data_IF_232164063105
#
_entry.id   IF_232164063105
#
_cell.length_a   1.000
_cell.length_b   1.000
_cell.length_c   1.000
_cell.angle_alpha   90.00
_cell.angle_beta   90.00
_cell.angle_gamma   90.00
#
_symmetry.space_group_name_H-M   'P 1'
#
loop_
_entity.id
_entity.type
_entity.pdbx_description
1 polymer ?
#
# COMPACT_ATOMS: atom_id res chain seq x y z
N UNK A 1 20.70 -14.76 6.54
CA UNK A 1 20.38 -15.47 7.29
C UNK A 1 20.91 -16.27 7.78
N UNK A 2 21.51 -17.70 7.05
CA UNK A 2 22.03 -18.76 7.62
C UNK A 2 23.29 -18.53 8.07
N UNK A 3 24.44 -17.34 8.03
CA UNK A 3 25.75 -17.11 8.33
C UNK A 3 25.92 -15.94 9.48
N UNK A 4 25.02 -14.98 9.31
CA UNK A 4 25.79 -13.67 9.50
C UNK A 4 24.27 -13.40 11.39
N UNK A 5 23.23 -14.36 11.09
CA UNK A 5 22.73 -13.77 12.39
C UNK A 5 22.56 -14.14 13.61
N UNK A 6 22.94 -13.34 14.14
CA UNK A 6 23.83 -13.73 15.81
C UNK A 6 23.46 -14.78 16.66
N UNK A 7 21.98 -15.50 16.52
CA UNK A 7 21.53 -16.26 17.25
C UNK A 7 22.20 -17.92 16.28
N UNK A 8 22.65 -17.81 14.72
CA UNK A 8 22.34 -18.75 13.93
C UNK A 8 23.54 -19.29 14.09
N UNK A 9 24.28 -20.46 13.95
CA UNK A 9 25.48 -21.47 13.93
C UNK A 9 25.45 -21.66 12.49
N UNK A 10 26.47 -20.93 11.95
CA UNK A 10 27.12 -20.60 10.50
C UNK A 10 27.22 -21.62 9.85
N UNK A 11 26.42 -22.14 8.86
CA UNK A 11 26.32 -23.08 8.14
C UNK A 11 25.73 -22.52 6.48
N UNK A 12 26.10 -23.86 5.71
CA UNK A 12 26.01 -23.62 4.09
C UNK A 12 24.45 -23.30 3.75
N UNK A 13 24.11 -22.54 3.19
CA UNK A 13 22.84 -22.74 3.02
C UNK A 13 22.16 -23.84 2.60
N UNK A 14 20.99 -24.05 2.62
CA UNK A 14 20.12 -25.41 2.75
C UNK A 14 19.96 -25.45 1.35
N UNK A 15 19.77 -26.55 0.87
CA UNK A 15 19.77 -27.09 -0.63
C UNK A 15 19.11 -28.26 -0.61
N UNK A 16 18.91 -29.30 0.13
CA UNK A 16 18.89 -30.24 -0.26
C UNK A 16 17.15 -30.48 0.22
N UNK A 17 16.35 -30.96 -0.69
CA UNK A 17 15.03 -31.22 -1.04
C UNK A 17 14.51 -29.67 -1.03
N UNK A 18 15.46 -28.53 -1.20
CA UNK A 18 14.77 -27.67 -1.72
C UNK A 18 14.73 -26.97 -2.92
N UNK A 19 13.92 -25.84 -3.52
CA UNK A 19 14.16 -24.94 -4.44
C UNK A 19 15.22 -24.20 -4.39
N UNK A 20 15.69 -23.88 -5.74
CA UNK A 20 16.68 -22.72 -5.52
C UNK A 20 16.00 -21.36 -5.53
N UNK A 21 16.45 -20.11 -4.55
CA UNK A 21 15.78 -19.00 -4.96
C UNK A 21 15.68 -18.80 -5.93
N UNK A 22 14.58 -17.78 -6.55
CA UNK A 22 14.76 -16.97 -7.68
C UNK A 22 15.64 -16.32 -8.22
N UNK A 23 16.57 -15.43 -8.96
CA UNK A 23 16.71 -14.12 -9.28
C UNK A 23 16.11 -12.86 -8.76
N UNK A 24 14.75 -12.74 -8.56
CA UNK A 24 14.44 -12.12 -8.00
C UNK A 24 13.13 -12.42 -7.52
N UNK A 25 11.36 -11.72 -7.08
CA UNK A 25 10.59 -11.80 -6.96
C UNK A 25 9.63 -11.23 -8.31
N UNK A 26 8.74 -12.46 -8.45
CA UNK A 26 7.77 -12.61 -9.57
C UNK A 26 6.42 -12.55 -9.44
N UNK A 27 5.28 -11.16 -10.16
CA UNK A 27 4.65 -11.01 -9.85
C UNK A 27 3.50 -12.81 -11.00
N UNK A 28 2.43 -12.74 -10.52
CA UNK A 28 1.33 -14.51 -11.28
C UNK A 28 1.67 -14.05 -12.89
N UNK A 29 1.20 -12.79 -12.95
CA UNK A 29 1.10 -11.99 -14.14
C UNK A 29 2.11 -12.19 -14.87
N UNK A 30 3.39 -12.07 -14.61
CA UNK A 30 5.03 -12.08 -15.15
C UNK A 30 5.08 -13.65 -15.78
N UNK A 31 4.46 -14.53 -15.26
CA UNK A 31 4.61 -15.68 -15.49
C UNK A 31 3.56 -16.49 -15.82
N UNK A 32 2.09 -16.24 -15.39
CA UNK A 32 1.26 -16.72 -16.57
C UNK A 32 -0.01 -15.66 -16.65
N UNK A 33 -0.58 -16.19 -17.63
CA UNK A 33 -1.54 -15.58 -18.10
C UNK A 33 -2.41 -15.39 -16.33
N UNK A 34 -3.03 -14.31 -16.55
CA UNK A 34 -3.66 -14.14 -15.51
C UNK A 34 -5.01 -13.28 -15.66
N UNK A 35 -6.20 -14.23 -15.63
CA UNK A 35 -7.96 -13.58 -15.69
C UNK A 35 -8.70 -12.48 -15.04
N UNK A 36 -8.11 -12.76 -13.67
CA UNK A 36 -8.53 -12.08 -12.74
C UNK A 36 -7.79 -11.22 -11.55
N UNK A 37 -7.71 -10.35 -11.10
CA UNK A 37 -6.74 -10.39 -9.83
C UNK A 37 -7.98 -9.65 -8.89
N UNK A 38 -7.91 -10.14 -7.94
CA UNK A 38 -7.86 -9.66 -6.65
C UNK A 38 -6.67 -9.10 -5.53
N UNK A 39 -7.06 -7.53 -5.47
CA UNK A 39 -5.95 -6.56 -4.69
C UNK A 39 -6.26 -7.05 -2.88
N UNK A 40 -5.23 -6.53 -2.51
CA UNK A 40 -4.94 -6.23 -1.06
C UNK A 40 -4.19 -7.68 -0.38
N UNK A 41 -3.52 -6.71 0.86
CA UNK A 41 -2.62 -7.74 1.61
C UNK A 41 -3.41 -8.00 3.30
N UNK A 42 -4.23 -8.82 3.22
CA UNK A 42 -5.21 -9.54 2.39
C UNK A 42 -6.25 -8.71 2.12
N UNK A 43 -7.04 -8.78 1.00
CA UNK A 43 -8.40 -8.54 0.34
C UNK A 43 -8.75 -8.57 1.06
N UNK A 44 -10.47 -7.46 1.50
CA UNK A 44 -11.38 -7.73 1.79
C UNK A 44 -12.41 -8.76 1.34
N UNK A 45 -13.15 -9.34 2.29
CA UNK A 45 -13.72 -10.50 2.34
C UNK A 45 -15.08 -10.06 1.25
N UNK A 46 -15.33 -9.22 1.21
CA UNK A 46 -16.82 -8.78 0.59
C UNK A 46 -16.33 -8.82 -0.88
N UNK A 47 -15.17 -8.24 -1.15
CA UNK A 47 -14.29 -8.30 -2.75
C UNK A 47 -14.37 -9.33 -3.34
N UNK A 48 -13.97 -10.42 -2.19
CA UNK A 48 -13.62 -12.10 -2.26
C UNK A 48 -15.20 -12.31 -2.71
N UNK A 49 -16.26 -12.24 -2.26
CA UNK A 49 -17.74 -12.83 -2.40
C UNK A 49 -18.34 -12.13 -3.42
N UNK A 50 -18.02 -10.80 -3.48
CA UNK A 50 -18.31 -10.28 -5.07
C UNK A 50 -17.41 -10.82 -6.07
N UNK A 51 -16.10 -11.18 -6.01
CA UNK A 51 -15.62 -11.98 -7.57
C UNK A 51 -16.27 -13.36 -7.78
N UNK A 52 -16.76 -14.22 -6.72
CA UNK A 52 -17.42 -15.14 -6.76
C UNK A 52 -18.40 -15.09 -7.20
N UNK A 53 -19.33 -14.43 -7.05
CA UNK A 53 -21.22 -14.09 -7.28
C UNK A 53 -20.83 -13.75 -8.95
N UNK A 54 -20.09 -12.69 -9.38
CA UNK A 54 -20.06 -12.20 -10.36
C UNK A 54 -19.62 -13.41 -11.93
N UNK A 55 -18.47 -14.25 -10.94
CA UNK A 55 -18.14 -15.42 -11.80
C UNK A 55 -19.48 -16.19 -11.76
N UNK A 56 -20.34 -16.48 -10.91
CA UNK A 56 -21.02 -17.23 -11.06
C UNK A 56 -22.17 -16.91 -12.26
N UNK A 57 -22.31 -15.63 -11.74
CA UNK A 57 -23.80 -14.94 -12.55
C UNK A 57 -23.30 -14.57 -14.36
N UNK A 58 -21.80 -15.11 -14.34
CA UNK A 58 -21.43 -14.85 -15.61
C UNK A 58 -20.86 -13.52 -15.46
N UNK A 59 -20.98 -12.31 -14.77
CA UNK A 59 -20.64 -11.06 -15.37
C UNK A 59 -18.82 -11.14 -14.84
N UNK A 60 -18.48 -10.01 -15.55
CA UNK A 60 -17.11 -9.56 -15.66
C UNK A 60 -17.32 -9.02 -14.28
N UNK A 61 -16.09 -9.40 -13.17
CA UNK A 61 -15.52 -8.85 -11.94
C UNK A 61 -14.42 -7.43 -12.66
N UNK A 62 -15.31 -6.55 -12.02
CA UNK A 62 -13.97 -5.36 -12.26
C UNK A 62 -14.09 -4.26 -10.98
N UNK A 63 -13.21 -3.93 -10.31
CA UNK A 63 -12.97 -3.08 -9.77
C UNK A 63 -12.81 -1.84 -10.18
N UNK A 64 -13.41 -0.65 -9.76
CA UNK A 64 -13.09 0.64 -10.01
C UNK A 64 -11.82 1.40 -9.51
N UNK A 65 -11.62 1.79 -10.49
CA UNK A 65 -10.03 2.46 -10.56
C UNK A 65 -9.92 4.17 -10.29
N UNK A 66 -10.80 3.75 -8.41
CA UNK A 66 -10.46 4.80 -7.93
C UNK A 66 -9.62 4.84 -6.53
N UNK A 67 -8.49 5.94 -6.55
CA UNK A 67 -7.68 6.12 -5.20
C UNK A 67 -8.32 6.04 -3.50
N UNK A 68 -7.65 5.22 -2.56
CA UNK A 68 -8.18 5.30 -1.55
C UNK A 68 -8.95 6.59 -0.82
N UNK A 69 -8.15 7.77 -1.32
CA UNK A 69 -8.71 8.83 -1.17
C UNK A 69 -9.78 9.16 -1.64
N UNK A 70 -10.54 8.24 -2.92
CA UNK A 70 -12.34 8.95 -3.13
C UNK A 70 -12.99 8.38 -2.10
N UNK A 71 -12.61 6.99 -1.25
CA UNK A 71 -13.48 6.23 -0.06
C UNK A 71 -13.17 7.02 1.19
N UNK A 72 -11.74 7.65 1.35
CA UNK A 72 -11.32 8.35 2.80
C UNK A 72 -12.06 9.70 2.95
N UNK A 73 -12.84 9.52 4.37
CA UNK A 73 -13.52 10.32 4.95
C UNK A 73 -12.89 11.51 5.57
N UNK A 74 -11.58 11.40 6.13
CA UNK A 74 -10.68 12.33 6.75
C UNK A 74 -10.64 14.02 5.62
N UNK A 75 -11.15 14.95 6.42
CA UNK A 75 -11.35 16.10 6.15
C UNK A 75 -10.15 16.66 5.67
N UNK A 76 -9.98 17.41 4.06
CA UNK A 76 -8.63 17.90 3.47
C UNK A 76 -9.36 19.41 2.87
N UNK A 77 -8.24 19.91 3.83
CA UNK A 77 -8.81 21.75 3.71
C UNK A 77 -7.43 22.37 3.44
N UNK A 78 -6.22 22.04 3.73
CA UNK A 78 -4.89 22.93 2.94
C UNK A 78 -3.83 21.83 2.49
N UNK A 79 -2.71 22.47 2.53
CA UNK A 79 -1.47 21.75 2.04
C UNK A 79 -0.39 21.79 3.24
N UNK A 80 -0.11 20.63 3.51
CA UNK A 80 0.64 20.67 4.30
C UNK A 80 1.68 21.69 4.53
N UNK A 81 1.82 22.26 6.13
CA UNK A 81 2.14 23.85 6.66
C UNK A 81 3.78 23.64 5.78
N UNK A 82 4.00 23.11 5.13
CA UNK A 82 5.61 22.87 4.78
C UNK A 82 6.45 22.08 6.13
N UNK A 83 7.17 21.31 6.12
CA UNK A 83 7.62 20.68 7.36
C UNK A 83 8.08 19.17 7.00
N UNK A 84 8.79 18.64 7.92
CA UNK A 84 9.89 17.00 7.74
C UNK A 84 8.45 16.28 7.72
N UNK A 85 9.00 15.47 6.82
CA UNK A 85 7.89 14.04 6.75
C UNK A 85 8.16 13.34 8.05
N UNK A 86 7.17 13.41 9.09
CA UNK A 86 6.54 12.52 10.37
C UNK A 86 7.12 11.09 10.61
N UNK A 87 7.87 10.93 10.78
CA UNK A 87 7.58 9.03 11.28
C UNK A 87 6.31 8.71 11.76
N UNK A 88 6.35 7.45 11.61
CA UNK A 88 4.08 6.57 11.76
C UNK A 88 4.40 6.59 13.67
N UNK A 89 5.71 6.84 14.16
CA UNK A 89 5.78 6.69 15.51
C UNK A 89 5.25 8.03 16.58
N UNK A 90 5.08 9.32 15.45
CA UNK A 90 5.03 10.33 15.87
C UNK A 90 3.33 10.46 16.03
N UNK A 91 3.23 10.91 17.41
CA UNK A 91 1.46 11.43 17.71
C UNK A 91 0.69 11.59 16.51
N UNK A 92 -0.32 10.99 15.42
CA UNK A 92 -0.99 11.71 14.96
C UNK A 92 -2.11 12.75 15.73
N UNK A 93 -2.49 13.92 15.19
CA UNK A 93 -3.52 14.53 15.57
C UNK A 93 -4.89 14.03 15.20
N UNK A 94 -5.84 13.67 16.06
CA UNK A 94 -6.68 13.15 15.72
C UNK A 94 -7.57 13.22 17.48
N UNK A 95 -9.06 13.38 17.38
CA UNK A 95 -9.85 13.04 18.60
C UNK A 95 -10.45 11.86 18.47
N UNK A 96 -10.15 11.11 19.47
CA UNK A 96 -11.47 9.90 19.78
C UNK A 96 -12.57 9.95 19.74
N UNK A 97 -13.50 9.32 18.71
CA UNK A 97 -15.13 9.01 19.07
C UNK A 97 -15.76 10.31 18.49
N UNK A 98 -15.00 10.99 17.74
CA UNK A 98 -15.17 12.42 17.02
C UNK A 98 -15.74 11.44 15.61
N UNK A 99 -16.64 12.13 14.63
CA UNK A 99 -16.68 11.83 13.40
C UNK A 99 -15.53 11.62 12.41
N UNK A 100 -15.47 10.70 11.35
CA UNK A 100 -14.00 10.69 10.77
C UNK A 100 -13.99 12.24 9.77
N UNK A 101 -14.98 12.53 9.44
CA UNK A 101 -14.76 13.99 8.99
C UNK A 101 -14.13 15.30 9.78
N UNK A 102 -13.88 15.17 10.92
CA UNK A 102 -13.43 15.96 11.59
C UNK A 102 -11.94 16.21 11.58
N UNK A 103 -11.63 14.81 12.08
CA UNK A 103 -10.20 14.67 11.56
C UNK A 103 -9.60 14.95 10.47
N UNK A 104 -8.37 16.05 10.22
CA UNK A 104 -7.68 16.31 9.38
C UNK A 104 -6.96 15.12 8.44
N UNK A 105 -6.50 14.94 6.89
CA UNK A 105 -6.23 14.14 5.99
C UNK A 105 -4.19 14.08 6.74
N UNK A 106 -4.35 12.69 6.98
CA UNK A 106 -2.56 12.52 7.62
C UNK A 106 -1.64 12.81 7.09
N UNK A 107 -1.77 13.04 5.30
CA UNK A 107 -1.31 14.05 4.58
C UNK A 107 -0.47 15.12 4.94
N UNK A 108 -1.97 16.23 5.17
CA UNK A 108 -1.53 17.30 5.22
C UNK A 108 -1.41 17.45 6.51
N UNK A 109 -1.19 16.82 7.37
CA UNK A 109 -0.47 16.55 8.84
C UNK A 109 0.97 16.14 9.33
N UNK A 110 1.63 16.00 7.50
CA UNK A 110 3.06 15.78 7.39
C UNK A 110 3.38 14.58 7.89
N UNK A 111 2.22 13.00 7.20
CA UNK A 111 2.67 11.64 7.61
C UNK A 111 2.53 11.29 5.70
N UNK A 112 3.41 10.38 5.51
CA UNK A 112 3.87 9.40 4.21
C UNK A 112 2.30 8.95 4.21
N UNK A 113 1.49 9.13 3.44
CA UNK A 113 0.56 8.16 3.76
C UNK A 113 0.29 8.00 1.82
N UNK A 114 0.34 6.20 1.26
CA UNK A 114 0.22 5.87 0.19
C UNK A 114 -1.35 6.15 -0.62
N UNK A 115 -1.78 6.63 0.32
CA UNK A 115 -3.87 6.54 -0.03
C UNK A 115 -3.73 7.07 -1.47
N UNK A 116 -3.18 8.25 -1.76
CA UNK A 116 -3.70 8.82 -3.64
C UNK A 116 -3.22 7.98 -4.10
N UNK A 117 -2.31 7.09 -4.01
CA UNK A 117 -1.41 5.99 -5.43
C UNK A 117 -1.81 4.69 -5.11
N UNK A 118 -2.83 4.45 -4.08
CA UNK A 118 -3.46 3.34 -3.71
C UNK A 118 -5.00 2.94 -4.34
N UNK A 119 -5.36 1.69 -5.04
CA UNK A 119 -6.44 1.27 -5.39
C UNK A 119 -7.36 1.40 -4.21
N UNK A 120 -8.64 1.81 -4.29
CA UNK A 120 -9.38 1.65 -3.31
C UNK A 120 -10.25 0.52 -3.52
N UNK A 121 -11.08 0.10 -2.33
CA UNK A 121 -11.62 -1.08 -1.89
C UNK A 121 -11.77 -1.91 -0.19
N UNK A 122 -10.71 -1.38 0.38
CA UNK A 122 -9.80 -1.47 1.30
C UNK A 122 -10.50 -1.16 2.61
N UNK A 123 -11.82 -0.09 2.27
CA UNK A 123 -13.15 0.27 3.39
C UNK A 123 -13.88 -0.77 3.56
N UNK A 124 -14.27 -0.18 5.15
CA UNK A 124 -15.40 -1.00 5.83
C UNK A 124 -16.14 0.13 5.78
N UNK A 125 -17.44 0.30 5.82
CA UNK A 125 -18.58 0.84 6.16
C UNK A 125 -18.67 0.44 7.75
N UNK A 126 -18.35 1.68 8.44
CA UNK A 126 -18.88 2.02 9.86
C UNK A 126 -20.42 1.82 9.89
N UNK A 127 -20.59 0.80 11.40
CA UNK A 127 -22.43 0.74 12.15
C UNK A 127 -22.51 -0.52 11.51
N UNK A 128 -23.79 -1.05 11.49
CA UNK A 128 -24.45 -1.94 10.78
C UNK A 128 -24.78 -1.73 9.36
N UNK A 129 -24.03 -1.13 8.32
CA UNK A 129 -23.73 -1.32 6.96
C UNK A 129 -24.72 0.14 6.36
N UNK A 130 -24.60 1.24 7.66
CA UNK A 130 -25.40 2.37 7.42
C UNK A 130 -24.34 3.58 7.07
N UNK A 131 -23.08 3.46 7.82
CA UNK A 131 -22.16 4.33 7.82
C UNK A 131 -20.94 4.40 7.05
N UNK A 132 -20.37 5.39 7.13
CA UNK A 132 -19.30 6.26 6.56
C UNK A 132 -17.98 4.91 6.17
N UNK A 133 -17.87 4.97 4.76
CA UNK A 133 -16.41 4.03 4.47
C UNK A 133 -15.48 4.46 4.81
N UNK A 134 -14.69 3.67 6.04
CA UNK A 134 -13.23 4.10 6.42
C UNK A 134 -12.19 3.35 6.41
N UNK A 135 -11.66 3.62 5.21
CA UNK A 135 -10.19 2.75 4.47
C UNK A 135 -9.25 2.55 5.90
N UNK A 136 -8.93 0.95 5.99
CA UNK A 136 -8.88 -0.17 7.23
C UNK A 136 -7.58 0.76 8.17
N UNK A 137 -6.51 1.24 7.24
CA UNK A 137 -5.45 2.00 8.10
C UNK A 137 -6.03 3.14 8.80
N UNK A 138 -6.59 4.13 8.27
CA UNK A 138 -6.61 5.00 8.78
C UNK A 138 -8.01 4.59 9.90
N UNK A 139 -8.88 4.19 9.76
CA UNK A 139 -9.73 3.37 11.41
C UNK A 139 -8.64 3.13 12.15
N UNK A 140 -7.44 2.59 11.60
CA UNK A 140 -6.66 2.33 12.85
C UNK A 140 -5.50 3.28 13.48
N UNK A 141 -5.57 4.53 12.96
CA UNK A 141 -5.27 5.95 13.30
C UNK A 141 -3.58 5.71 12.67
N UNK A 142 -3.63 4.88 11.39
CA UNK A 142 -1.96 4.76 10.93
C UNK A 142 -2.60 5.39 9.21
N UNK A 143 -1.33 5.69 8.64
CA UNK A 143 -1.17 6.06 7.28
C UNK A 143 -0.88 4.61 6.47
N UNK A 144 -2.00 5.07 5.05
CA UNK A 144 -2.40 4.15 4.26
C UNK A 144 -0.40 3.72 3.54
N UNK A 145 -0.23 2.42 3.77
CA UNK A 145 1.15 1.80 3.26
C UNK A 145 0.60 0.96 1.60
N UNK A 146 -0.17 1.33 0.68
CA UNK A 146 -0.24 0.94 -0.31
C UNK A 146 -0.30 -0.68 -0.62
N UNK A 147 -0.59 -1.76 0.31
CA UNK A 147 -1.23 -3.23 0.48
C UNK A 147 -2.14 -3.16 -1.25
N UNK A 148 -3.10 -2.30 -1.37
CA UNK A 148 -3.96 -2.61 -2.71
C UNK A 148 -3.52 -2.53 -3.96
N UNK A 149 -1.87 -2.35 -4.02
CA UNK A 149 -1.21 -1.85 -5.07
C UNK A 149 -1.68 -1.03 -6.09
N UNK A 150 -0.91 -0.58 -7.07
CA UNK A 150 -1.49 1.00 -7.92
C UNK A 150 -2.85 0.81 -8.05
N UNK A 151 -3.42 2.25 -8.76
CA UNK A 151 -5.01 2.33 -8.82
C UNK A 151 -5.00 2.26 -10.70
N UNK A 152 -4.21 1.68 -11.40
CA UNK A 152 -4.96 1.04 -12.79
C UNK A 152 -3.44 0.17 -12.94
N UNK A 153 -4.05 -1.06 -14.15
CA UNK A 153 -2.71 -1.81 -14.25
C UNK A 153 -1.51 -1.04 -15.05
N UNK A 154 -0.39 -0.89 -15.01
CA UNK A 154 0.48 -0.43 -15.43
C UNK A 154 1.15 1.14 -14.70
N UNK A 155 0.02 1.20 -13.42
CA UNK A 155 0.42 2.67 -13.57
C UNK A 155 1.86 2.35 -12.25
N UNK A 156 2.75 3.09 -12.39
CA UNK A 156 3.96 3.36 -11.07
C UNK A 156 3.38 4.19 -10.05
N UNK A 157 3.04 3.61 -8.33
CA UNK A 157 2.82 4.41 -7.46
C UNK A 157 4.16 5.16 -7.30
N UNK A 158 5.38 4.94 -7.08
CA UNK A 158 6.52 5.74 -6.97
C UNK A 158 6.62 6.95 -7.94
N UNK A 159 6.32 6.99 -8.84
CA UNK A 159 6.50 8.39 -9.66
C UNK A 159 5.14 9.33 -9.46
N UNK A 160 4.18 8.28 -9.48
CA UNK A 160 2.82 8.81 -8.88
C UNK A 160 3.13 10.00 -7.85
N UNK A 161 3.32 9.07 -6.45
CA UNK A 161 3.67 9.28 -5.32
C UNK A 161 4.41 10.84 -5.07
N UNK A 162 5.50 10.43 -6.08
CA UNK A 162 6.48 11.74 -5.71
C UNK A 162 5.51 13.35 -6.14
N UNK A 163 4.73 13.12 -7.37
CA UNK A 163 4.16 14.27 -7.72
C UNK A 163 3.04 14.72 -6.72
N UNK A 164 2.10 13.52 -5.88
CA UNK A 164 1.29 13.75 -4.82
C UNK A 164 1.99 14.08 -3.59
N UNK A 165 3.27 14.20 -3.01
CA UNK A 165 4.06 14.69 -2.22
C UNK A 165 4.22 16.02 -2.40
N UNK A 166 4.91 15.97 -3.48
CA UNK A 166 5.43 17.57 -4.01
C UNK A 166 3.84 18.61 -3.34
N UNK A 167 3.05 17.75 -4.73
CA UNK A 167 1.84 18.46 -4.40
C UNK A 167 0.71 19.14 -3.10
N UNK A 168 1.34 18.34 -2.10
CA UNK A 168 0.94 18.83 -0.79
C UNK A 168 1.99 19.30 -0.02
N UNK A 169 2.98 19.70 -0.51
CA UNK A 169 3.70 20.55 -0.28
C UNK A 169 4.75 20.12 0.92
N UNK A 170 5.24 18.45 1.03
CA UNK A 170 6.22 17.81 1.39
C UNK A 170 7.02 17.87 0.39
N UNK A 171 8.67 17.37 0.98
CA UNK A 171 9.67 17.46 0.15
C UNK A 171 10.02 15.76 0.06
N UNK A 172 10.16 15.15 -0.66
CA UNK A 172 9.69 13.66 -1.40
C UNK A 172 11.39 13.24 -1.05
N UNK A 173 12.36 14.20 -1.20
CA UNK A 173 14.37 13.90 -0.35
C UNK A 173 13.95 13.36 0.96
N UNK A 174 13.38 13.44 1.49
CA UNK A 174 12.86 13.00 3.01
C UNK A 174 12.30 11.54 3.37
N UNK A 175 11.77 11.02 2.13
CA UNK A 175 11.36 9.67 2.18
C UNK A 175 12.15 8.77 2.06
N UNK A 176 12.80 8.47 3.34
CA UNK A 176 14.03 6.97 3.39
C UNK A 176 13.59 6.20 2.31
N UNK A 177 14.28 5.73 1.79
CA UNK A 177 14.40 4.16 1.22
C UNK A 177 13.19 4.22 0.27
N UNK A 178 12.55 5.07 -0.64
CA UNK A 178 11.87 5.77 -1.73
C UNK A 178 11.26 4.36 -2.39
N UNK A 179 12.33 3.81 -2.71
CA UNK A 179 12.41 2.36 -3.69
C UNK A 179 11.19 1.20 -2.53
N UNK A 180 11.54 0.79 -1.59
CA UNK A 180 11.13 -0.05 -0.67
C UNK A 180 9.85 0.46 0.33
N UNK A 181 9.74 1.77 -0.53
CA UNK A 181 8.62 2.09 1.09
C UNK A 181 7.54 2.48 0.25
N UNK A 182 7.96 3.08 -1.33
CA UNK A 182 6.79 3.42 -2.38
C UNK A 182 6.32 2.05 -3.16
N UNK A 183 7.02 1.07 -3.10
CA UNK A 183 7.11 -0.03 -3.90
C UNK A 183 6.74 -1.07 -2.55
N UNK A 184 6.38 -1.11 -1.26
CA UNK A 184 6.39 -2.35 -0.46
C UNK A 184 5.55 -3.37 -0.99
N UNK A 185 4.87 -3.30 -1.48
CA UNK A 185 3.93 -4.68 -1.26
C UNK A 185 3.40 -5.06 -3.25
N UNK A 186 4.48 -4.32 -3.74
CA UNK A 186 4.41 -4.41 -5.81
C UNK A 186 6.16 -4.63 -6.18
N UNK A 187 6.25 -5.54 -5.61
CA UNK A 187 7.93 -5.71 -5.89
C UNK A 187 8.47 -6.55 -7.16
N UNK A 188 7.35 -7.05 -7.72
CA UNK A 188 7.51 -7.62 -9.04
C UNK A 188 7.10 -6.51 -10.19
N UNK A 189 6.93 -7.35 -11.20
CA UNK A 189 6.89 -6.38 -12.40
C UNK A 189 8.31 -5.60 -12.85
N UNK A 190 9.49 -5.93 -11.69
CA UNK A 190 10.79 -5.26 -11.80
C UNK A 190 11.26 -4.22 -11.13
N UNK A 191 9.81 -4.01 -10.44
CA UNK A 191 9.63 -2.41 -9.23
C UNK A 191 11.06 -2.69 -8.38
N UNK A 192 11.23 -3.87 -7.58
CA UNK A 192 12.38 -3.92 -6.53
C UNK A 192 13.11 -5.47 -7.37
N UNK A 193 14.43 -4.68 -7.14
CA UNK A 193 15.35 -6.32 -7.58
C UNK A 193 16.62 -5.93 -6.93
N UNK A 194 17.65 -6.84 -6.85
CA UNK A 194 18.70 -6.60 -5.68
C UNK A 194 19.22 -5.84 -6.36
N UNK A 195 19.73 -4.87 -6.09
CA UNK A 195 21.08 -3.63 -6.66
C UNK A 195 22.29 -4.49 -6.42
N UNK A 196 23.08 -4.23 -7.78
CA UNK A 196 24.48 -4.37 -7.87
C UNK A 196 25.06 -3.79 -6.81
N UNK A 197 25.74 -4.86 -6.25
CA UNK A 197 27.07 -4.67 -4.71
C UNK A 197 27.72 -3.66 -4.95
N UNK A 198 27.53 -2.44 -4.18
CA UNK A 198 28.17 -1.19 -4.12
C UNK A 198 29.78 -1.71 -4.22
N UNK A 199 30.16 -0.79 -5.35
CA UNK A 199 31.79 -0.66 -5.42
C UNK A 199 32.13 -0.91 -4.53
N UNK A 200 33.42 -1.52 -3.61
CA UNK A 200 34.51 -1.20 -2.71
C UNK A 200 34.86 -0.34 -2.95
#
# INVERSE_FOLDING_TARGET
VYRDCKTTDSADTPSENLPPLLDKVYALDEVVPVDVQIPGCPTNPDIVVRAITSLLEGKEFKLEERSVCDECPVKREKKASGGEIKRTLDSLEFKQGEPWENTRCYMEQGYLCLGPVTLAGCGHKEGNGDGVTVPRCIKGYMPCRGCFGPIRKGANPLVDMMSAISSIGLDAKQVPDRRALLNRYIGGQNRLRPLPARPK
#
